data_IF_107146384179
#
_entry.id   IF_107146384179
#
_cell.length_a   1.000
_cell.length_b   1.000
_cell.length_c   1.000
_cell.angle_alpha   90.00
_cell.angle_beta   90.00
_cell.angle_gamma   90.00
#
_symmetry.space_group_name_H-M   'P 1'
#
loop_
_entity.id
_entity.type
_entity.pdbx_description
1 polymer ?
#
# COMPACT_ATOMS: atom_id res chain seq x y z
N UNK A 1 -6.19 -4.45 4.50
CA UNK A 1 -4.40 -4.97 4.12
C UNK A 1 -4.00 -6.14 4.36
N UNK A 2 -3.96 -6.49 5.45
CA UNK A 2 -3.46 -7.67 6.19
C UNK A 2 -4.34 -8.79 5.30
N UNK A 3 -5.80 -8.70 5.69
CA UNK A 3 -6.90 -10.05 5.32
C UNK A 3 -6.63 -10.57 3.64
N UNK A 4 -6.78 -9.39 3.38
CA UNK A 4 -6.74 -9.32 1.94
C UNK A 4 -5.46 -9.93 0.79
N UNK A 5 -4.14 -9.57 1.32
CA UNK A 5 -3.04 -10.38 1.27
C UNK A 5 -3.09 -11.86 1.74
N UNK A 6 -3.33 -12.07 3.05
CA UNK A 6 -3.28 -13.33 3.41
C UNK A 6 -4.19 -14.51 2.50
N UNK A 7 -5.44 -13.97 1.90
CA UNK A 7 -6.61 -14.44 1.11
C UNK A 7 -6.04 -14.79 -0.01
N UNK A 8 -5.18 -14.12 -0.89
CA UNK A 8 -4.21 -14.14 -1.96
C UNK A 8 -3.24 -14.77 -1.77
N UNK A 9 -2.43 -15.09 -1.26
CA UNK A 9 -1.04 -15.89 -0.62
C UNK A 9 -1.65 -17.52 -0.45
N UNK A 10 -3.30 -17.23 0.49
CA UNK A 10 -3.70 -18.77 0.76
C UNK A 10 -4.29 -19.36 -0.16
N UNK A 11 -4.19 -18.62 -1.36
CA UNK A 11 -5.14 -18.86 -2.29
C UNK A 11 -4.37 -19.72 -3.40
N UNK A 12 -3.21 -18.82 -3.76
CA UNK A 12 -1.99 -19.24 -4.43
C UNK A 12 -1.12 -20.72 -4.09
N UNK A 13 -1.44 -20.40 -2.43
CA UNK A 13 -0.36 -21.41 -2.14
C UNK A 13 -1.36 -23.02 -1.82
N UNK A 14 -2.90 -22.92 -1.77
CA UNK A 14 -3.40 -23.54 -1.15
C UNK A 14 -3.78 -24.48 -2.53
N UNK A 15 -4.00 -23.51 -4.14
CA UNK A 15 -4.24 -23.95 -5.50
C UNK A 15 -2.59 -24.91 -5.72
N UNK A 16 -1.56 -24.70 -5.86
CA UNK A 16 -0.78 -25.11 -5.83
C UNK A 16 -0.45 -26.25 -5.09
N UNK A 17 -0.95 -26.44 -3.84
CA UNK A 17 -0.52 -27.32 -3.18
C UNK A 17 -1.90 -28.93 -3.50
N UNK A 18 -3.13 -28.68 -3.86
CA UNK A 18 -4.05 -29.17 -4.50
C UNK A 18 -3.60 -29.83 -5.96
N UNK A 19 -3.04 -29.04 -6.80
CA UNK A 19 -2.43 -29.30 -7.80
C UNK A 19 -1.30 -30.21 -8.31
N UNK A 20 -0.67 -30.12 -7.10
CA UNK A 20 0.76 -30.72 -6.75
C UNK A 20 0.61 -31.84 -6.07
N UNK A 21 0.11 -32.35 -4.71
CA UNK A 21 -0.50 -32.81 -3.77
C UNK A 21 -1.76 -33.99 -3.92
N UNK A 22 -2.78 -33.44 -4.93
CA UNK A 22 -4.28 -33.89 -4.89
C UNK A 22 -4.90 -33.20 -3.91
N UNK A 23 -6.13 -33.02 -3.76
CA UNK A 23 -7.22 -32.80 -2.82
C UNK A 23 -6.89 -33.77 -1.30
N UNK A 24 -6.76 -32.89 -0.40
CA UNK A 24 -6.86 -33.62 0.41
C UNK A 24 -7.67 -34.82 1.48
N UNK A 25 -7.69 -35.40 2.36
CA UNK A 25 -8.67 -36.34 2.16
C UNK A 25 -9.91 -36.12 2.82
N UNK A 26 -10.14 -34.58 2.82
CA UNK A 26 -11.74 -34.20 3.22
C UNK A 26 -12.34 -32.64 1.91
N UNK A 27 -11.32 -33.57 0.88
CA UNK A 27 -11.29 -32.60 -0.66
C UNK A 27 -11.27 -30.89 -0.59
N UNK A 28 -11.21 -30.68 -2.25
CA UNK A 28 -10.81 -29.58 -2.43
C UNK A 28 -10.90 -28.13 -1.91
N UNK A 29 -11.90 -28.27 -1.40
CA UNK A 29 -12.67 -26.48 -1.02
C UNK A 29 -12.44 -26.42 0.19
N UNK A 30 -11.96 -27.77 1.03
CA UNK A 30 -11.61 -27.54 2.77
C UNK A 30 -10.22 -27.35 2.91
N UNK A 31 -9.37 -27.57 1.80
CA UNK A 31 -7.82 -27.61 1.85
C UNK A 31 -7.56 -26.29 1.57
N UNK A 32 -8.63 -25.57 0.05
CA UNK A 32 -7.96 -24.65 -0.25
C UNK A 32 -8.29 -23.47 0.89
N UNK A 33 -9.47 -24.02 1.59
CA UNK A 33 -10.01 -22.51 2.28
C UNK A 33 -9.53 -22.68 3.68
N UNK A 34 -8.51 -23.79 4.20
CA UNK A 34 -7.63 -23.95 5.20
C UNK A 34 -6.61 -23.15 5.32
N UNK A 35 -5.97 -23.17 3.72
CA UNK A 35 -4.77 -22.21 3.43
C UNK A 35 -5.24 -20.99 3.55
N UNK A 36 -6.24 -20.81 2.68
CA UNK A 36 -6.99 -18.74 2.49
C UNK A 36 -7.34 -18.16 3.53
N UNK A 37 -8.23 -19.69 4.82
CA UNK A 37 -8.47 -18.81 6.13
C UNK A 37 -7.21 -18.69 7.32
N UNK A 38 -6.18 -19.33 6.91
CA UNK A 38 -4.68 -19.70 8.13
C UNK A 38 -3.80 -18.43 7.87
N UNK A 39 -3.82 -18.33 5.99
CA UNK A 39 -3.15 -17.01 5.72
C UNK A 39 -3.63 -15.36 6.14
N UNK A 40 -4.97 -15.79 5.71
CA UNK A 40 -5.56 -14.29 6.43
C UNK A 40 -5.61 -13.83 7.66
N UNK A 41 -5.72 -15.00 8.38
CA UNK A 41 -5.69 -14.98 10.32
C UNK A 41 -4.15 -14.19 9.91
N UNK A 42 -3.24 -14.88 10.00
CA UNK A 42 -1.95 -14.92 10.48
C UNK A 42 -1.39 -13.57 9.96
N UNK A 43 -1.66 -13.27 8.63
CA UNK A 43 -1.42 -11.86 7.79
C UNK A 43 -1.92 -10.39 8.33
N UNK A 44 -3.77 -11.07 8.51
CA UNK A 44 -4.53 -9.99 9.59
C UNK A 44 -4.17 -9.62 10.49
N UNK A 45 -3.62 -10.51 11.44
CA UNK A 45 -3.20 -10.31 12.44
C UNK A 45 -2.01 -9.50 12.91
N UNK A 46 -0.77 -10.16 12.82
CA UNK A 46 0.06 -8.80 12.03
C UNK A 46 0.34 -7.66 11.53
N UNK A 47 -0.58 -7.44 10.48
CA UNK A 47 -1.01 -6.24 9.93
C UNK A 47 -1.65 -5.45 10.98
N UNK A 48 -2.60 -6.48 11.41
CA UNK A 48 -3.55 -5.18 12.31
C UNK A 48 -2.70 -4.52 13.29
N UNK A 49 -1.80 -5.31 13.99
CA UNK A 49 -1.19 -4.98 14.83
C UNK A 49 -0.22 -3.31 14.62
N UNK A 50 0.45 -3.93 12.86
CA UNK A 50 1.38 -2.80 12.53
C UNK A 50 0.62 -1.89 12.24
N UNK A 51 -0.41 -1.71 12.26
CA UNK A 51 -1.92 -0.53 11.47
C UNK A 51 -1.86 0.27 13.17
N UNK A 52 -2.23 -0.44 13.81
CA UNK A 52 -2.10 0.35 14.81
C UNK A 52 -0.88 0.82 15.80
N UNK A 53 0.19 0.26 15.44
CA UNK A 53 1.03 0.99 15.76
C UNK A 53 1.25 2.34 15.23
N UNK A 54 1.11 2.05 13.55
CA UNK A 54 1.57 3.29 12.59
C UNK A 54 0.69 4.16 12.99
N UNK A 55 -1.06 3.80 13.13
CA UNK A 55 -1.79 4.76 13.23
C UNK A 55 -1.71 5.73 14.83
N UNK A 56 -0.92 5.01 15.62
CA UNK A 56 -0.70 6.03 16.68
C UNK A 56 0.64 6.71 16.67
N UNK A 57 0.69 7.47 15.25
CA UNK A 57 1.60 8.45 15.28
C UNK A 57 1.79 9.82 16.02
N UNK A 58 3.10 9.39 16.91
CA UNK A 58 3.34 10.16 17.87
C UNK A 58 3.56 11.55 16.63
N UNK A 59 3.10 12.76 17.41
CA UNK A 59 3.17 13.76 16.76
C UNK A 59 4.65 14.38 16.28
N UNK A 60 5.90 13.82 16.41
CA UNK A 60 6.75 13.42 15.89
C UNK A 60 6.84 13.45 14.36
N UNK A 61 6.25 11.48 14.23
CA UNK A 61 6.08 11.10 13.02
C UNK A 61 5.18 11.42 11.96
N UNK A 62 3.56 12.70 12.72
CA UNK A 62 3.34 13.53 11.87
C UNK A 62 4.14 14.55 10.96
N UNK A 63 5.15 15.11 11.77
CA UNK A 63 6.08 16.26 11.03
C UNK A 63 6.94 15.39 10.11
N UNK A 64 7.19 14.44 10.54
CA UNK A 64 8.67 13.36 9.64
C UNK A 64 7.06 13.05 8.31
N UNK A 65 6.45 12.83 8.48
CA UNK A 65 5.14 12.38 7.41
C UNK A 65 4.70 14.13 6.60
N UNK A 66 4.59 14.68 7.25
CA UNK A 66 4.75 16.15 6.67
C UNK A 66 5.39 16.38 5.71
N UNK A 67 7.02 16.82 6.29
CA UNK A 67 8.02 16.74 6.00
C UNK A 67 8.66 15.73 4.62
N UNK A 68 8.13 14.87 4.54
CA UNK A 68 8.94 13.57 3.83
C UNK A 68 6.92 13.14 2.87
N UNK A 69 5.79 14.24 3.06
CA UNK A 69 5.10 14.10 2.12
C UNK A 69 5.10 16.00 1.09
N UNK A 70 5.97 16.63 1.81
CA UNK A 70 6.40 17.70 0.91
C UNK A 70 7.71 17.50 0.29
N UNK A 71 8.75 16.67 0.41
CA UNK A 71 10.00 16.40 -0.11
C UNK A 71 8.63 15.20 -1.52
N UNK A 72 8.36 14.30 -1.02
CA UNK A 72 7.60 13.45 -2.35
C UNK A 72 6.56 13.93 -3.41
N UNK A 73 6.24 15.40 -2.62
CA UNK A 73 5.28 16.08 -3.53
C UNK A 73 6.28 16.71 -4.42
N UNK A 74 7.21 16.37 -5.20
CA UNK A 74 7.80 17.13 -6.66
C UNK A 74 6.65 17.87 -6.99
N UNK A 75 7.44 19.19 -7.10
CA UNK A 75 6.68 20.75 -7.03
C UNK A 75 6.54 20.82 -8.69
N UNK A 76 5.52 19.68 -9.35
CA UNK A 76 4.97 20.11 -10.71
C UNK A 76 4.21 21.48 -10.55
N UNK A 77 3.76 22.12 -9.54
CA UNK A 77 3.23 23.28 -9.35
C UNK A 77 4.00 24.73 -9.43
N UNK A 78 5.00 24.50 -9.02
CA UNK A 78 5.92 25.79 -8.48
C UNK A 78 6.78 25.77 -9.78
N UNK A 79 6.96 25.32 -11.27
CA UNK A 79 7.49 25.89 -12.40
C UNK A 79 6.20 25.87 -13.08
N UNK A 80 5.19 26.26 -12.87
CA UNK A 80 4.06 26.87 -13.87
C UNK A 80 3.97 28.20 -13.83
N UNK A 81 4.37 28.70 -12.33
CA UNK A 81 4.11 30.17 -11.72
C UNK A 81 5.65 30.92 -12.38
N UNK A 82 6.67 30.24 -11.98
CA UNK A 82 7.90 31.06 -12.87
C UNK A 82 7.96 31.17 -14.21
N UNK A 83 7.67 30.31 -14.97
CA UNK A 83 7.15 30.58 -16.36
C UNK A 83 6.48 31.16 -16.38
N UNK A 84 5.25 31.30 -15.88
CA UNK A 84 4.40 32.37 -15.96
C UNK A 84 4.58 34.50 -15.45
N UNK A 85 5.60 34.18 -14.65
CA UNK A 85 6.00 35.52 -13.98
C UNK A 85 7.39 35.78 -15.06
N UNK A 86 7.81 34.98 -15.79
CA UNK A 86 8.91 35.58 -16.59
C UNK A 86 8.42 35.80 -17.76
N UNK A 87 6.93 35.18 -18.49
CA UNK A 87 6.48 35.77 -19.51
C UNK A 87 5.68 37.25 -19.23
N UNK A 88 5.29 37.30 -17.91
CA UNK A 88 4.25 38.71 -17.70
C UNK A 88 5.68 39.96 -17.46
N UNK A 89 6.61 39.64 -16.85
CA UNK A 89 8.06 40.61 -17.11
C UNK A 89 8.51 40.69 -18.21
N UNK A 90 8.69 39.79 -19.05
CA UNK A 90 9.08 40.58 -20.41
C UNK A 90 7.66 41.36 -21.27
N UNK A 91 6.86 40.95 -21.23
CA UNK A 91 5.86 41.90 -21.38
C UNK A 91 5.63 43.22 -21.40
N UNK A 92 6.13 43.49 -19.70
CA UNK A 92 6.13 44.47 -18.86
C UNK A 92 6.97 45.49 -19.69
N UNK A 93 8.56 45.18 -20.12
CA UNK A 93 9.55 45.71 -20.39
C UNK A 93 9.62 46.77 -21.95
N UNK A 94 8.37 45.99 -22.64
CA UNK A 94 8.29 46.61 -24.29
C UNK A 94 7.51 47.28 -24.60
N UNK A 95 7.15 48.33 -23.31
CA UNK A 95 6.01 49.50 -23.61
C UNK A 95 7.09 50.59 -23.16
#
# INVERSE_FOLDING_TARGET
MGGSVGLIIGFIFGATNIIRFGPGPNGMLRTLGQYMAGSAATFGFFMSIGMTIRSESSPIMTEAFIRAQAAQRSPMILARERLRQADKSSSRNSA
#
